data_IF_559914083323
#
_entry.id   IF_559914083323
#
_cell.length_a   1.000
_cell.length_b   1.000
_cell.length_c   1.000
_cell.angle_alpha   90.00
_cell.angle_beta   90.00
_cell.angle_gamma   90.00
#
_symmetry.space_group_name_H-M   'P 1'
#
loop_
_entity.id
_entity.type
_entity.pdbx_description
1 polymer ?
#
# COMPACT_ATOMS: atom_id res chain seq x y z
N UNK A 1 27.14 0.27 -12.64
CA UNK A 1 25.77 0.53 -12.55
C UNK A 1 24.97 -0.28 -11.65
N UNK A 2 25.91 -1.69 -11.30
CA UNK A 2 24.80 -2.55 -10.79
C UNK A 2 24.66 -2.17 -8.94
N UNK A 3 25.44 -1.72 -8.30
CA UNK A 3 25.17 -0.95 -7.29
C UNK A 3 24.24 0.35 -7.29
N UNK A 4 23.95 1.26 -8.35
CA UNK A 4 23.17 2.60 -8.89
C UNK A 4 21.80 1.26 -8.28
N UNK A 5 21.86 -0.03 -9.24
CA UNK A 5 20.37 -0.49 -9.08
C UNK A 5 19.66 -0.85 -7.76
N UNK A 6 21.24 -1.86 -6.78
CA UNK A 6 20.61 -1.94 -5.82
C UNK A 6 20.30 -1.17 -4.61
N UNK A 7 21.16 0.43 -4.34
CA UNK A 7 20.46 1.77 -4.12
C UNK A 7 19.09 1.79 -4.50
N UNK A 8 18.54 2.03 -6.10
CA UNK A 8 17.32 1.98 -5.98
C UNK A 8 16.18 1.26 -5.37
N UNK A 9 16.71 0.05 -5.59
CA UNK A 9 16.02 -0.92 -5.52
C UNK A 9 16.02 -0.87 -3.27
N UNK A 10 16.59 -0.57 -2.56
CA UNK A 10 16.85 -0.41 -1.34
C UNK A 10 15.50 0.77 -1.02
N UNK A 11 15.89 1.97 -1.77
CA UNK A 11 15.13 2.87 -1.45
C UNK A 11 13.74 2.59 -1.76
N UNK A 12 13.08 1.90 -2.79
CA UNK A 12 12.09 1.45 -3.20
C UNK A 12 11.42 0.60 -2.10
N UNK A 13 12.28 -0.56 -1.44
CA UNK A 13 11.83 -1.05 -0.74
C UNK A 13 11.69 -0.48 0.56
N UNK A 14 12.50 0.43 1.04
CA UNK A 14 11.98 1.38 2.27
C UNK A 14 10.81 2.38 2.09
N UNK A 15 10.50 2.38 0.63
CA UNK A 15 9.32 3.22 0.50
C UNK A 15 8.01 2.75 0.34
N UNK A 16 7.94 1.41 0.35
CA UNK A 16 6.68 0.32 0.13
C UNK A 16 6.63 -0.39 1.39
N UNK A 17 7.85 0.26 2.73
CA UNK A 17 7.51 0.05 3.66
C UNK A 17 7.06 0.96 4.62
N UNK A 18 7.41 2.22 4.24
CA UNK A 18 6.26 2.84 5.04
C UNK A 18 5.34 3.13 4.10
N UNK A 19 5.23 3.22 3.14
CA UNK A 19 3.18 3.36 2.48
C UNK A 19 2.67 1.93 3.10
N UNK A 20 3.47 0.92 3.11
CA UNK A 20 2.30 0.03 4.21
C UNK A 20 2.10 0.18 5.21
N UNK A 21 2.78 0.57 6.03
CA UNK A 21 2.70 1.19 7.67
C UNK A 21 1.87 2.43 7.78
N UNK A 22 1.54 3.04 6.90
CA UNK A 22 0.67 4.59 6.52
C UNK A 22 -0.78 3.85 6.11
N UNK A 23 -0.80 2.29 4.86
CA UNK A 23 -2.07 2.46 4.88
C UNK A 23 -2.55 1.44 5.92
N UNK A 24 -1.62 0.74 6.99
CA UNK A 24 -1.98 -0.58 7.43
C UNK A 24 -2.85 0.82 8.97
N UNK A 25 -1.88 1.51 9.33
CA UNK A 25 -2.90 2.72 10.17
C UNK A 25 -3.69 3.32 10.19
N UNK A 26 -3.88 4.16 9.13
CA UNK A 26 -5.16 4.25 8.50
C UNK A 26 -6.32 3.45 7.96
N UNK A 27 -6.18 2.64 8.01
CA UNK A 27 -6.93 1.18 7.66
C UNK A 27 -7.87 0.87 9.02
N UNK A 28 -6.51 0.66 10.25
CA UNK A 28 -7.31 0.22 11.50
C UNK A 28 -8.01 1.85 12.22
N UNK A 29 -7.65 2.95 11.99
CA UNK A 29 -8.17 4.07 12.12
C UNK A 29 -9.90 3.94 11.54
N UNK A 30 -9.95 3.60 10.13
CA UNK A 30 -11.13 3.53 9.30
C UNK A 30 -12.11 2.10 10.13
N UNK A 31 -11.91 1.18 10.38
CA UNK A 31 -12.23 0.45 10.95
C UNK A 31 -12.74 0.37 12.34
N UNK A 32 -12.10 1.30 13.13
CA UNK A 32 -12.11 1.48 14.64
C UNK A 32 -13.77 3.00 14.65
N UNK A 33 -13.02 3.22 13.29
CA UNK A 33 -14.79 4.69 13.37
C UNK A 33 -15.74 4.00 12.58
N UNK A 34 -15.87 3.09 12.33
CA UNK A 34 -17.22 2.29 11.68
C UNK A 34 -17.72 1.32 12.72
N UNK A 35 -16.71 0.91 13.56
CA UNK A 35 -16.94 -0.05 14.71
C UNK A 35 -17.69 0.38 15.81
N UNK A 36 -17.33 2.05 16.07
CA UNK A 36 -17.91 2.89 16.93
C UNK A 36 -19.45 3.14 16.53
N UNK A 37 -19.84 2.71 15.44
CA UNK A 37 -21.30 2.95 14.88
C UNK A 37 -22.02 1.90 15.22
N UNK A 38 -23.28 2.06 16.27
CA UNK A 38 -23.83 0.85 16.08
C UNK A 38 -25.17 0.15 15.37
N UNK A 39 -24.88 -1.01 14.70
CA UNK A 39 -25.84 -1.27 13.20
C UNK A 39 -24.77 -1.57 12.00
N UNK A 40 -23.22 -1.01 12.03
CA UNK A 40 -22.18 -1.06 10.89
C UNK A 40 -21.55 -2.22 11.19
N UNK A 41 -21.51 -3.36 11.80
CA UNK A 41 -21.05 -4.68 12.00
C UNK A 41 -20.86 -5.28 10.54
N UNK A 42 -21.94 -5.54 9.50
CA UNK A 42 -21.80 -5.61 8.58
C UNK A 42 -21.09 -5.18 7.73
N UNK A 43 -20.65 -3.61 7.68
CA UNK A 43 -19.91 -3.11 6.84
C UNK A 43 -18.17 -2.89 7.31
N UNK A 44 -17.97 -3.29 8.71
CA UNK A 44 -16.62 -3.58 9.02
C UNK A 44 -16.12 -5.03 8.61
N UNK A 45 -17.15 -5.77 8.51
CA UNK A 45 -16.40 -7.37 7.45
C UNK A 45 -16.61 -7.03 6.38
N UNK A 46 -17.35 -6.53 5.26
CA UNK A 46 -17.03 -5.69 4.02
C UNK A 46 -15.62 -5.08 3.88
N UNK A 47 -15.43 -4.32 4.99
CA UNK A 47 -14.75 -3.66 4.77
C UNK A 47 -13.14 -4.52 4.69
N UNK A 48 -12.65 -5.84 6.22
CA UNK A 48 -11.94 -6.31 5.87
C UNK A 48 -11.95 -7.45 4.77
N UNK A 49 -13.31 -8.08 3.91
CA UNK A 49 -12.62 -8.85 3.23
C UNK A 49 -12.94 -8.63 1.84
N UNK A 50 -13.62 -7.54 1.69
CA UNK A 50 -13.65 -6.18 0.54
C UNK A 50 -13.55 -5.20 -0.05
N UNK A 51 -12.50 -4.37 0.72
CA UNK A 51 -12.14 -3.23 1.18
C UNK A 51 -12.62 -2.23 -0.16
N UNK A 52 -12.43 -2.69 -1.69
CA UNK A 52 -12.69 -1.96 -2.58
C UNK A 52 -14.09 -1.45 -3.03
N UNK A 53 -14.84 -2.33 -2.28
CA UNK A 53 -15.89 -2.13 -2.41
C UNK A 53 -16.79 -1.64 -1.18
N UNK A 54 -15.91 -1.62 -0.37
CA UNK A 54 -16.54 -1.25 1.26
C UNK A 54 -16.07 0.43 1.15
N UNK A 55 -15.14 0.65 0.35
CA UNK A 55 -15.17 2.34 0.08
C UNK A 55 -15.82 3.38 -0.15
N UNK A 56 -16.82 2.64 -1.67
CA UNK A 56 -17.87 3.16 -2.03
C UNK A 56 -19.41 3.39 -0.80
N UNK A 57 -19.05 2.68 0.30
CA UNK A 57 -20.61 3.04 0.99
C UNK A 57 -19.65 3.72 2.25
N UNK A 58 -18.61 3.76 2.88
CA UNK A 58 -17.92 4.55 3.43
C UNK A 58 -18.22 6.21 3.43
N UNK A 59 -18.97 6.73 4.14
CA UNK A 59 -18.77 8.51 4.71
C UNK A 59 -18.78 9.11 5.48
N UNK A 60 -18.28 10.51 5.43
CA UNK A 60 -17.94 11.28 6.81
C UNK A 60 -16.63 11.16 7.04
N UNK A 61 -16.11 11.19 7.82
CA UNK A 61 -14.19 11.27 8.55
C UNK A 61 -13.73 9.61 7.80
N UNK A 62 -14.47 8.18 8.02
CA UNK A 62 -14.25 7.80 7.41
C UNK A 62 -13.60 7.21 6.33
N UNK A 63 -14.28 8.31 4.88
CA UNK A 63 -13.91 8.44 3.80
C UNK A 63 -12.79 9.23 3.60
N UNK A 64 -12.10 10.27 4.31
CA UNK A 64 -11.13 10.54 4.28
C UNK A 64 -9.83 9.74 4.57
N UNK A 65 -10.22 8.61 5.85
CA UNK A 65 -8.91 8.20 5.95
C UNK A 65 -8.80 6.50 4.95
N UNK A 66 -9.96 6.36 4.49
CA UNK A 66 -10.25 5.57 3.31
C UNK A 66 -9.68 5.81 1.74
N UNK A 67 -9.59 7.08 1.62
CA UNK A 67 -9.25 7.97 0.82
C UNK A 67 -7.36 7.61 0.68
N UNK A 68 -6.64 8.16 2.42
CA UNK A 68 -5.64 7.86 2.45
C UNK A 68 -4.73 6.56 2.64
N UNK A 69 -5.91 5.48 2.87
CA UNK A 69 -5.40 4.12 2.48
C UNK A 69 -5.35 4.06 0.99
N UNK A 70 -6.47 3.98 -0.12
CA UNK A 70 -5.79 3.90 -1.25
C UNK A 70 -4.97 4.71 -2.35
N UNK A 71 -4.24 6.04 -1.64
CA UNK A 71 -3.26 6.45 -1.94
C UNK A 71 -2.29 5.81 -1.43
N UNK A 72 -2.40 5.60 -0.11
CA UNK A 72 -1.34 4.67 0.19
C UNK A 72 -0.49 3.17 -0.57
N UNK A 73 -2.14 2.51 -0.98
CA UNK A 73 -1.99 1.35 -1.38
C UNK A 73 -0.81 1.68 -2.96
N UNK A 74 -1.49 2.84 -3.38
CA UNK A 74 -1.11 3.10 -4.82
C UNK A 74 0.59 2.99 -5.30
N UNK A 75 0.75 3.71 -4.10
CA UNK A 75 2.25 4.34 -3.61
C UNK A 75 3.19 3.23 -3.18
N UNK A 76 2.47 1.96 -2.49
CA UNK A 76 3.47 1.12 -2.21
C UNK A 76 3.47 -0.26 -3.51
N UNK A 77 2.25 -0.16 -4.21
CA UNK A 77 2.41 -0.64 -5.75
C UNK A 77 3.58 -0.40 -6.89
N UNK A 78 3.66 1.42 -6.72
CA UNK A 78 4.49 1.99 -7.68
C UNK A 78 6.04 1.59 -7.19
N UNK A 79 6.16 1.50 -6.03
CA UNK A 79 7.43 1.30 -4.73
C UNK A 79 8.25 -0.34 -5.33
N UNK A 80 6.98 -0.93 -5.09
CA UNK A 80 7.06 -2.59 -5.59
C UNK A 80 7.43 -2.76 -7.27
N UNK A 81 6.74 -1.37 -8.12
CA UNK A 81 7.42 -2.21 -9.45
C UNK A 81 8.82 -1.71 -9.78
N UNK A 82 8.76 -0.37 -9.27
CA UNK A 82 10.37 0.18 -9.53
C UNK A 82 11.52 -1.02 -8.66
N UNK A 83 11.20 -1.41 -7.30
CA UNK A 83 11.74 -2.48 -6.61
C UNK A 83 12.21 -3.74 -7.82
N UNK A 84 11.32 -4.32 -8.26
CA UNK A 84 11.06 -5.40 -9.34
C UNK A 84 12.18 -5.41 -10.31
N UNK A 85 11.61 -3.72 -11.23
CA UNK A 85 12.75 -3.34 -12.42
C UNK A 85 14.21 -2.99 -12.39
N UNK A 86 14.45 -2.56 -11.07
CA UNK A 86 15.53 -2.48 -10.62
C UNK A 86 16.13 -3.71 -10.00
N UNK A 87 15.90 -4.48 -9.91
CA UNK A 87 16.32 -6.03 -9.71
C UNK A 87 16.42 -6.47 -11.04
N UNK A 88 15.45 -6.96 -11.83
CA UNK A 88 15.68 -7.12 -12.78
C UNK A 88 16.48 -6.89 -14.13
N UNK A 89 16.71 -5.42 -14.07
CA UNK A 89 18.06 -4.89 -14.62
C UNK A 89 19.37 -5.25 -14.24
N UNK A 90 19.86 -4.96 -12.78
CA UNK A 90 20.77 -5.86 -12.42
C UNK A 90 21.14 -7.03 -12.58
N UNK A 91 20.15 -7.84 -12.29
CA UNK A 91 20.71 -9.26 -12.81
C UNK A 91 20.66 -9.56 -14.48
N UNK A 92 20.20 -8.83 -14.97
CA UNK A 92 20.67 -8.09 -16.76
C UNK A 92 21.84 -8.39 -17.02
N UNK A 93 22.08 -6.98 -16.47
CA UNK A 93 23.63 -6.28 -16.68
C UNK A 93 24.49 -7.44 -15.98
N UNK A 94 24.16 -8.31 -14.83
CA UNK A 94 25.19 -8.86 -14.82
C UNK A 94 25.63 -10.27 -15.23
N UNK A 95 24.39 -10.74 -16.43
CA UNK A 95 24.68 -11.74 -17.06
C UNK A 95 25.35 -11.36 -18.47
N UNK A 96 24.80 -10.34 -18.90
CA UNK A 96 25.75 -9.13 -19.46
C UNK A 96 26.97 -8.62 -19.73
N UNK A 97 27.65 -8.66 -18.75
CA UNK A 97 28.92 -8.10 -18.01
C UNK A 97 29.94 -9.28 -17.71
N UNK A 98 29.44 -10.56 -17.73
CA UNK A 98 30.58 -12.34 -17.31
C UNK A 98 30.60 -12.40 -19.03
#
# INVERSE_FOLDING_TARGET
MAQAAYIVAGLAVAGAVASWIVGATFYVRTLREISGTPGQRGLVVRAIVAWPFAIGRLQGEAAVHASTVNKALVAFFACLIVAVSAVSVATNLARVSR
#
